data_IF_766419893122
#
_entry.id   IF_766419893122
#
_cell.length_a   1.000
_cell.length_b   1.000
_cell.length_c   1.000
_cell.angle_alpha   90.00
_cell.angle_beta   90.00
_cell.angle_gamma   90.00
#
_symmetry.space_group_name_H-M   'P 1'
#
loop_
_entity.id
_entity.type
_entity.pdbx_description
1 polymer ?
#
# COMPACT_ATOMS: atom_id res chain seq x y z
N UNK A 1 5.15 -18.24 -8.02
CA UNK A 1 3.84 -18.06 -7.01
C UNK A 1 3.35 -17.76 -7.00
N UNK A 2 2.00 -17.00 -7.16
CA UNK A 2 0.97 -15.96 -6.33
C UNK A 2 0.87 -15.47 -5.13
N UNK A 3 1.26 -14.74 -4.98
CA UNK A 3 1.22 -14.59 -2.82
C UNK A 3 -0.03 -13.58 -3.13
N UNK A 4 -0.62 -14.32 -1.47
CA UNK A 4 -1.73 -14.34 -1.01
C UNK A 4 -1.75 -14.69 0.54
N UNK A 5 -2.79 -14.07 1.30
CA UNK A 5 -2.78 -13.67 2.61
C UNK A 5 -2.61 -15.26 2.93
N UNK A 6 -3.15 -16.10 2.04
CA UNK A 6 -2.93 -17.39 2.73
C UNK A 6 -2.07 -18.60 2.86
N UNK A 7 -0.97 -17.84 1.87
CA UNK A 7 0.51 -18.69 1.54
C UNK A 7 1.97 -17.73 1.60
N UNK A 8 1.28 -17.22 2.91
CA UNK A 8 2.60 -16.39 3.12
C UNK A 8 3.68 -17.28 3.69
N UNK A 9 3.05 -18.32 4.33
CA UNK A 9 4.30 -19.06 4.75
C UNK A 9 5.17 -20.19 3.67
N UNK A 10 4.84 -20.01 2.56
CA UNK A 10 5.93 -20.67 1.62
C UNK A 10 6.49 -20.04 1.13
N UNK A 11 6.70 -18.04 1.63
CA UNK A 11 7.26 -17.30 0.95
C UNK A 11 8.77 -17.06 2.36
N UNK A 12 10.21 -16.65 1.63
CA UNK A 12 11.21 -16.92 2.62
C UNK A 12 10.86 -15.08 3.09
N UNK A 13 11.47 -14.83 4.31
CA UNK A 13 11.45 -13.59 4.93
C UNK A 13 12.70 -13.11 5.65
N UNK A 14 13.36 -12.11 5.37
CA UNK A 14 14.36 -12.04 6.22
C UNK A 14 13.86 -11.87 7.78
N UNK A 15 12.75 -11.12 8.11
CA UNK A 15 12.29 -11.27 9.57
C UNK A 15 10.62 -10.95 9.12
N UNK A 16 10.52 -10.99 10.56
CA UNK A 16 8.53 -10.56 11.07
C UNK A 16 8.31 -9.56 10.25
N UNK A 17 8.93 -8.55 10.15
CA UNK A 17 8.59 -7.00 9.63
C UNK A 17 7.93 -7.21 8.28
N UNK A 18 9.02 -7.61 7.36
CA UNK A 18 9.40 -8.34 5.87
C UNK A 18 7.68 -9.11 5.68
N UNK A 19 6.91 -9.87 6.09
CA UNK A 19 6.11 -10.41 6.24
C UNK A 19 5.19 -9.59 6.48
N UNK A 20 4.93 -8.86 7.54
CA UNK A 20 3.88 -7.71 7.80
C UNK A 20 3.58 -6.51 6.56
N UNK A 21 4.70 -6.12 5.86
CA UNK A 21 4.98 -5.93 4.93
C UNK A 21 3.92 -6.16 4.16
N UNK A 22 4.54 -7.18 3.60
CA UNK A 22 3.91 -7.96 2.25
C UNK A 22 2.34 -8.45 2.54
N UNK A 23 1.82 -8.70 3.84
CA UNK A 23 0.39 -9.29 4.22
C UNK A 23 -0.50 -8.18 3.78
N UNK A 24 -0.24 -6.63 4.38
CA UNK A 24 -0.56 -5.48 3.73
C UNK A 24 -1.19 -5.20 2.85
N UNK A 25 0.11 -5.47 2.13
CA UNK A 25 0.08 -5.37 0.45
C UNK A 25 -0.92 -6.00 0.11
N UNK A 26 -0.85 -7.51 0.08
CA UNK A 26 -2.06 -8.48 -0.54
C UNK A 26 -3.63 -8.34 0.48
N UNK A 27 -3.86 -7.66 1.82
CA UNK A 27 -4.84 -7.88 1.75
C UNK A 27 -5.36 -6.35 1.52
N UNK A 28 -4.69 -5.02 1.39
CA UNK A 28 -5.30 -4.14 1.30
C UNK A 28 -5.15 -3.02 -0.09
N UNK A 29 -4.29 -4.09 -1.03
CA UNK A 29 -3.92 -3.06 -2.18
C UNK A 29 -4.67 -4.36 -3.25
N UNK A 30 -5.03 -3.68 -4.52
CA UNK A 30 -5.08 -4.47 -5.51
C UNK A 30 -3.85 -4.83 -6.53
N UNK A 31 -2.81 -4.84 -5.24
CA UNK A 31 -1.32 -5.24 -5.74
C UNK A 31 -1.30 -7.01 -6.47
N UNK A 32 -1.15 -7.64 -7.39
CA UNK A 32 -0.89 -9.00 -7.84
C UNK A 32 0.71 -8.91 -7.40
N UNK A 33 1.13 -9.80 -6.60
CA UNK A 33 2.25 -9.94 -5.97
C UNK A 33 2.92 -11.67 -6.44
N UNK A 34 3.62 -12.05 -7.36
CA UNK A 34 3.93 -13.20 -7.65
C UNK A 34 5.97 -13.30 -7.43
N UNK A 35 6.08 -14.20 -6.46
CA UNK A 35 7.15 -14.45 -5.91
C UNK A 35 7.69 -16.13 -6.90
N UNK A 36 8.93 -15.46 -7.28
CA UNK A 36 9.83 -16.24 -7.40
C UNK A 36 10.50 -17.26 -6.35
N UNK A 37 10.40 -18.08 -6.46
CA UNK A 37 11.05 -19.27 -4.94
C UNK A 37 12.32 -19.02 -5.13
N UNK A 38 13.41 -19.15 -3.99
CA UNK A 38 14.52 -19.58 -3.67
C UNK A 38 14.85 -17.30 -3.64
N UNK A 39 13.79 -16.92 -3.49
CA UNK A 39 14.43 -15.56 -3.30
C UNK A 39 13.93 -14.88 -2.06
N UNK A 40 14.84 -14.82 -0.81
CA UNK A 40 14.94 -13.89 0.25
C UNK A 40 14.11 -12.53 0.09
N UNK A 41 12.73 -11.96 0.51
CA UNK A 41 11.85 -11.08 0.78
C UNK A 41 13.01 -10.07 2.02
N UNK A 42 13.47 -9.68 1.77
CA UNK A 42 14.32 -8.43 2.65
C UNK A 42 13.63 -7.43 3.44
N UNK A 43 13.45 -6.73 4.73
CA UNK A 43 12.80 -5.79 4.86
C UNK A 43 12.73 -4.68 3.91
N UNK A 44 14.14 -4.61 3.45
CA UNK A 44 14.44 -3.24 2.32
C UNK A 44 13.25 -3.44 0.68
N UNK A 45 13.37 -4.60 0.69
CA UNK A 45 12.48 -5.14 -0.83
C UNK A 45 11.06 -4.97 -0.37
N UNK A 46 10.02 -5.51 0.70
CA UNK A 46 9.10 -5.39 1.16
C UNK A 46 8.46 -4.01 1.48
N UNK A 47 9.28 -2.85 1.89
CA UNK A 47 9.20 -1.56 1.94
C UNK A 47 8.99 -1.15 0.64
N UNK A 48 9.84 -1.47 -0.04
CA UNK A 48 9.44 -0.72 -1.69
C UNK A 48 8.57 -1.34 -2.52
N UNK A 49 7.99 -2.70 -2.35
CA UNK A 49 6.70 -2.93 -2.62
C UNK A 49 5.79 -3.03 -2.24
N UNK A 50 5.74 -1.94 -1.02
CA UNK A 50 4.66 -1.38 -0.28
C UNK A 50 4.63 0.25 -0.61
N UNK A 51 5.37 0.86 -0.76
CA UNK A 51 5.27 1.70 -1.04
C UNK A 51 4.58 1.90 -2.59
N UNK A 52 5.21 1.13 -3.40
CA UNK A 52 4.51 0.82 -5.25
C UNK A 52 3.36 0.81 -4.73
N UNK A 53 2.81 -0.52 -4.13
CA UNK A 53 1.51 -1.19 -4.22
C UNK A 53 0.51 -0.18 -3.35
N UNK A 54 0.74 0.84 -2.34
CA UNK A 54 0.03 2.06 -2.15
C UNK A 54 -0.42 3.03 -2.99
N UNK A 55 0.60 3.92 -4.08
CA UNK A 55 0.92 4.62 -4.54
C UNK A 55 0.04 3.99 -6.34
N UNK A 56 0.03 2.85 -6.65
CA UNK A 56 -0.82 2.46 -7.38
C UNK A 56 -2.23 1.85 -7.14
N UNK A 57 -2.13 1.79 -6.14
CA UNK A 57 -3.74 1.87 -5.33
C UNK A 57 -4.59 3.12 -5.17
N UNK A 58 -3.78 4.27 -4.59
CA UNK A 58 -4.45 5.29 -4.65
C UNK A 58 -4.47 6.78 -6.05
N UNK A 59 -3.47 5.90 -7.27
CA UNK A 59 -3.75 6.46 -8.23
C UNK A 59 -5.13 5.57 -8.96
N UNK A 60 -5.54 4.50 -8.65
CA UNK A 60 -6.38 3.96 -9.26
C UNK A 60 -7.70 4.30 -8.24
N UNK A 61 -7.39 5.05 -7.08
CA UNK A 61 -8.49 5.21 -6.51
C UNK A 61 -8.53 6.93 -6.44
N UNK A 62 -8.04 7.75 -7.46
CA UNK A 62 -8.66 8.91 -7.52
C UNK A 62 -10.70 9.07 -7.99
N UNK A 63 -11.22 8.39 -7.04
CA UNK A 63 -12.09 9.30 -6.26
C UNK A 63 -11.92 9.71 -4.71
N UNK A 64 -11.61 11.00 -5.09
CA UNK A 64 -11.68 11.90 -4.23
C UNK A 64 -13.62 11.01 -3.01
N UNK A 65 -12.90 11.02 -1.93
CA UNK A 65 -14.00 11.57 -0.98
C UNK A 65 -14.16 12.05 0.57
N UNK A 66 -14.69 13.27 0.43
CA UNK A 66 -14.67 14.43 1.54
C UNK A 66 -15.57 13.74 2.82
N UNK A 67 -15.37 14.06 4.26
CA UNK A 67 -16.39 14.34 5.46
C UNK A 67 -16.23 13.50 6.31
N UNK A 68 -16.42 13.79 7.65
CA UNK A 68 -17.44 15.11 8.38
C UNK A 68 -17.22 16.23 9.02
N UNK A 69 -15.59 15.55 9.44
CA UNK A 69 -14.46 17.01 10.26
C UNK A 69 -14.84 18.19 9.54
N UNK A 70 -14.57 18.16 8.51
CA UNK A 70 -13.94 19.21 7.39
C UNK A 70 -15.15 20.62 6.73
N UNK A 71 -15.98 19.99 7.83
CA UNK A 71 -17.13 21.32 8.15
C UNK A 71 -16.51 21.87 9.50
N UNK A 72 -15.49 21.67 10.08
CA UNK A 72 -15.33 22.85 11.19
C UNK A 72 -14.57 23.86 10.63
N UNK A 73 -14.82 25.06 10.61
CA UNK A 73 -14.26 26.19 10.95
C UNK A 73 -13.38 26.98 10.02
N UNK A 74 -14.17 28.24 9.40
CA UNK A 74 -13.88 29.51 9.49
C UNK A 74 -12.38 29.72 9.59
N UNK A 75 -11.38 30.02 8.22
CA UNK A 75 -10.95 31.60 7.38
C UNK A 75 -10.79 31.72 6.30
N UNK A 76 -11.06 32.34 5.42
CA UNK A 76 -10.91 32.45 4.07
C UNK A 76 -9.85 33.89 4.53
N UNK A 77 -9.12 34.75 3.00
CA UNK A 77 -9.45 34.58 2.11
C UNK A 77 -8.63 34.10 0.72
N UNK A 78 -9.88 34.45 -0.19
CA UNK A 78 -9.42 34.17 -1.71
C UNK A 78 -8.36 35.02 -2.11
N UNK A 79 -7.62 34.12 -2.98
CA UNK A 79 -7.04 34.90 -3.93
C UNK A 79 -7.21 34.29 -5.49
N UNK A 80 -8.35 35.13 -6.66
CA UNK A 80 -8.41 34.80 -7.88
C UNK A 80 -7.10 34.50 -8.97
N UNK A 81 -7.66 33.47 -10.18
CA UNK A 81 -6.70 33.11 -11.04
C UNK A 81 -7.12 33.93 -11.94
N UNK A 82 -6.44 34.71 -12.67
CA UNK A 82 -6.58 35.51 -13.71
C UNK A 82 -5.57 34.88 -14.87
#
# INVERSE_FOLDING_TARGET
>A
MKITRDNLDEVMFENHDARLLIEDVVSHTSANLYYYHDIEITVEKALDIWYKAQAADEEAHSFYSVSFLDFGKDRLPEMLCS
#
